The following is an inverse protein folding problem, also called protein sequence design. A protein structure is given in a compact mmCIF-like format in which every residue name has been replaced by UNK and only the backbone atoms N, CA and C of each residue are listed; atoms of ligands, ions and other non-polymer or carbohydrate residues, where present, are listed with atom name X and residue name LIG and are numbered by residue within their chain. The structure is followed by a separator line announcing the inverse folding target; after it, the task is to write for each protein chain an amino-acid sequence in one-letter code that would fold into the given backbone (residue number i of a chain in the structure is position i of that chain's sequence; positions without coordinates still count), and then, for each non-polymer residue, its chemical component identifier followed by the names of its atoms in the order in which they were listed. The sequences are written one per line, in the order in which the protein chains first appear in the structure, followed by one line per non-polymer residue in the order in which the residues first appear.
data_IF_264215108245
#
_entry.id   IF_264215108245
#
_cell.length_a   1.000
_cell.length_b   1.000
_cell.length_c   1.000
_cell.angle_alpha   90.00
_cell.angle_beta   90.00
_cell.angle_gamma   90.00
#
_symmetry.space_group_name_H-M   'P 1'
#
loop_
_entity.id
_entity.type
_entity.pdbx_description
1 polymer ?
#
# COMPACT_ATOMS: atom_id res chain seq x y z
N UNK A 1 -10.45 10.74 19.55
CA UNK A 1 -10.27 10.62 18.33
C UNK A 1 -8.90 10.28 17.50
N UNK A 2 -8.77 8.51 16.57
CA UNK A 2 -7.71 8.34 16.38
C UNK A 2 -7.60 7.67 15.38
N UNK A 3 -6.74 8.36 14.43
CA UNK A 3 -6.64 8.07 13.29
C UNK A 3 -4.90 7.15 13.32
N UNK A 4 -5.84 5.56 12.27
CA UNK A 4 -4.26 4.77 12.20
C UNK A 4 -4.52 4.71 10.39
N UNK A 5 -3.28 4.30 9.70
CA UNK A 5 -2.83 3.90 8.57
C UNK A 5 -2.44 2.28 8.64
N UNK A 6 -2.96 1.27 7.97
CA UNK A 6 -2.60 0.20 7.85
C UNK A 6 -2.59 -0.05 6.65
N UNK A 7 -1.55 -0.15 5.94
CA UNK A 7 -1.16 -0.71 4.68
C UNK A 7 -0.80 -1.88 4.57
N UNK A 8 -1.19 -2.34 3.51
CA UNK A 8 -0.76 -4.37 2.82
C UNK A 8 0.78 -4.09 2.89
N UNK A 9 0.86 -5.12 4.11
CA UNK A 9 2.43 -5.52 4.04
C UNK A 9 2.88 -6.25 2.95
N UNK A 10 3.71 -6.20 2.37
CA UNK A 10 4.66 -6.76 1.03
C UNK A 10 4.03 -6.46 0.22
N UNK A 11 3.28 -5.45 -0.49
CA UNK A 11 2.96 -4.76 -1.36
C UNK A 11 4.02 -4.74 -2.98
N UNK A 12 3.86 -5.86 -3.50
CA UNK A 12 4.59 -5.65 -4.71
C UNK A 12 4.07 -5.43 -6.18
N UNK A 13 4.59 -5.22 -6.94
CA UNK A 13 4.58 -4.73 -8.46
C UNK A 13 4.46 -5.89 -8.97
N UNK A 14 3.51 -5.61 -10.35
CA UNK A 14 2.62 -4.36 -10.21
C UNK A 14 1.29 -4.44 -9.25
N UNK A 15 1.10 -2.81 -9.09
CA UNK A 15 -0.29 -2.28 -8.68
C UNK A 15 -1.30 -1.87 -9.35
N UNK A 16 -2.29 -2.43 -9.83
CA UNK A 16 -3.11 -1.00 -10.67
C UNK A 16 -4.00 -0.35 -10.07
N UNK A 17 -3.92 0.81 -10.65
CA UNK A 17 -4.95 1.73 -10.58
C UNK A 17 -6.40 0.86 -10.18
N UNK A 18 -6.70 1.93 -8.53
CA UNK A 18 -7.81 1.29 -8.43
C UNK A 18 -7.87 0.00 -6.99
N UNK A 19 -6.46 -0.60 -7.25
CA UNK A 19 -6.04 -1.91 -6.45
C UNK A 19 -6.24 -1.26 -5.02
N UNK A 20 -6.63 -2.26 -3.93
CA UNK A 20 -6.86 -1.95 -2.43
C UNK A 20 -4.97 -2.21 -1.88
N UNK A 21 -4.91 -0.88 -1.68
CA UNK A 21 -3.19 -0.87 -0.86
C UNK A 21 -3.18 -0.90 0.79
N UNK A 22 -4.26 -0.82 1.29
CA UNK A 22 -4.23 -0.99 2.80
C UNK A 22 -5.87 -0.19 3.27
N UNK A 23 -6.15 0.25 4.25
CA UNK A 23 -7.27 0.99 4.78
C UNK A 23 -6.75 2.12 5.89
N UNK A 24 -7.56 3.21 5.54
CA UNK A 24 -7.82 4.01 6.64
C UNK A 24 -8.69 3.14 7.97
N UNK A 25 -8.24 3.83 9.49
CA UNK A 25 -8.93 3.37 10.13
C UNK A 25 -9.55 4.86 11.46
N UNK A 26 -10.57 5.41 11.77
CA UNK A 26 -11.16 6.48 12.44
C UNK A 26 -11.04 5.26 13.46
N UNK A 27 -11.23 5.82 14.73
CA UNK A 27 -12.05 5.37 16.61
C UNK A 27 -11.83 6.42 17.07
N UNK A 28 -12.67 5.96 17.78
CA UNK A 28 -12.75 6.64 19.35
C UNK A 28 -12.05 5.41 20.41
N UNK A 29 -11.75 6.13 21.80
CA UNK A 29 -11.17 5.02 22.72
C UNK A 29 -11.81 3.50 22.92
N UNK A 30 -12.98 3.70 22.76
CA UNK A 30 -13.49 2.21 22.67
C UNK A 30 -14.54 1.73 21.12
N UNK A 31 -14.27 2.42 20.29
CA UNK A 31 -14.88 2.53 19.22
C UNK A 31 -14.42 2.67 18.09
N UNK A 32 -14.45 2.00 16.87
CA UNK A 32 -14.36 2.26 15.24
C UNK A 32 -15.08 2.81 14.77
N UNK A 33 -15.01 3.94 13.76
CA UNK A 33 -16.06 4.85 13.81
C UNK A 33 -16.45 4.58 12.29
N UNK A 34 -15.15 4.23 11.62
CA UNK A 34 -15.18 4.38 10.08
C UNK A 34 -13.77 3.58 9.57
N UNK A 35 -13.89 3.14 8.69
CA UNK A 35 -12.54 1.87 7.71
C UNK A 35 -13.42 2.67 6.57
N UNK A 36 -11.93 2.87 5.78
CA UNK A 36 -11.80 3.12 4.24
C UNK A 36 -10.78 3.16 3.87
N UNK A 37 -11.02 2.38 2.20
CA UNK A 37 -10.23 1.43 1.77
C UNK A 37 -9.20 2.74 1.24
N UNK A 38 -7.88 2.21 1.14
CA UNK A 38 -6.83 2.95 0.48
C UNK A 38 -6.68 2.23 -0.81
N UNK A 39 -7.01 2.71 -2.04
CA UNK A 39 -6.75 2.42 -3.04
C UNK A 39 -5.43 2.99 -4.03
N UNK A 40 -4.55 2.31 -4.67
CA UNK A 40 -3.54 2.97 -5.93
C UNK A 40 -4.21 3.76 -6.82
N UNK A 41 -3.59 5.04 -6.35
CA UNK A 41 -4.07 6.10 -7.84
C UNK A 41 -4.15 6.02 -8.97
N UNK A 42 -2.67 5.51 -9.13
CA UNK A 42 -1.90 4.85 -10.54
C UNK A 42 -1.62 3.09 -10.63
N UNK A 43 -1.39 3.62 -11.87
CA UNK A 43 -0.63 2.11 -11.94
C UNK A 43 1.30 1.69 -12.02
N UNK A 44 1.50 0.87 -10.81
CA UNK A 44 2.97 1.15 -11.11
C UNK A 44 3.24 -0.59 -11.66
N UNK A 45 4.01 -0.45 -12.82
CA UNK A 45 4.03 -1.58 -13.38
C UNK A 45 5.39 -2.37 -12.94
N UNK A 46 5.79 -3.55 -12.85
CA UNK A 46 6.91 -4.62 -12.31
C UNK A 46 8.37 -3.85 -13.49
N UNK A 47 8.98 -3.54 -12.76
CA UNK A 47 10.03 -3.86 -13.31
C UNK A 47 10.78 -4.62 -14.10
N UNK A 48 11.58 -4.86 -15.22
CA UNK A 48 12.54 -5.63 -15.72
C UNK A 48 13.37 -6.47 -15.14
N UNK A 49 13.52 -7.59 -15.12
CA UNK A 49 14.01 -8.27 -14.02
C UNK A 49 15.67 -7.72 -14.09
N UNK A 50 16.38 -7.46 -15.21
CA UNK A 50 17.95 -6.97 -15.25
C UNK A 50 17.82 -5.57 -14.35
N UNK A 51 16.73 -5.08 -13.90
CA UNK A 51 16.36 -3.75 -13.57
C UNK A 51 16.54 -3.84 -11.95
N UNK A 52 15.67 -5.19 -11.71
CA UNK A 52 15.85 -5.44 -10.41
C UNK A 52 16.89 -5.83 -9.94
N UNK A 53 17.84 -6.65 -10.47
CA UNK A 53 19.41 -7.67 -10.16
C UNK A 53 20.35 -6.19 -10.31
N UNK A 54 20.23 -5.30 -10.84
CA UNK A 54 21.40 -3.85 -10.94
C UNK A 54 21.25 -3.86 -9.75
N UNK A 55 19.76 -2.93 -9.02
CA UNK A 55 19.37 -3.06 -7.89
C UNK A 55 20.24 -3.38 -6.54
N UNK A 56 19.81 -4.68 -6.80
CA UNK A 56 19.99 -5.69 -5.20
C UNK A 56 21.85 -5.65 -5.56
N UNK A 57 22.52 -5.32 -7.18
CA UNK A 57 24.32 -5.38 -6.80
C UNK A 57 24.61 -4.13 -6.65
N UNK A 58 23.95 -2.99 -6.14
CA UNK A 58 24.49 -1.68 -6.00
C UNK A 58 24.80 -1.62 -4.41
N UNK A 59 24.85 -2.97 -3.80
CA UNK A 59 25.25 -2.46 -2.18
C UNK A 59 26.70 -2.46 -1.96
#
# INVERSE_FOLDING_TARGET
MKKEIKLTPDLLAPVKTNQKVGEIILSLPEQELARVNLVAGQEILRKSWWQQIKEKTKF
#
